data_IF_071359980369
#
_entry.id   IF_071359980369
#
_cell.length_a   1.000
_cell.length_b   1.000
_cell.length_c   1.000
_cell.angle_alpha   90.00
_cell.angle_beta   90.00
_cell.angle_gamma   90.00
#
_symmetry.space_group_name_H-M   'P 1'
#
loop_
_entity.id
_entity.type
_entity.pdbx_description
1 polymer ?
#
# COMPACT_ATOMS: atom_id res chain seq x y z
N UNK A 1 -14.42 28.52 -4.38
CA UNK A 1 -14.89 27.85 -5.10
C UNK A 1 -14.24 26.49 -4.53
N UNK A 2 -14.57 25.49 -3.67
CA UNK A 2 -14.12 24.17 -3.21
C UNK A 2 -14.44 23.50 -4.27
N UNK A 3 -13.49 22.75 -4.82
CA UNK A 3 -14.05 21.60 -5.46
C UNK A 3 -14.30 20.55 -4.28
N UNK A 4 -15.55 20.33 -4.60
CA UNK A 4 -16.42 18.63 -4.12
C UNK A 4 -15.17 17.71 -4.34
N UNK A 5 -14.05 17.33 -3.64
CA UNK A 5 -13.72 16.22 -3.99
C UNK A 5 -14.91 15.26 -3.83
N UNK A 6 -14.92 14.85 -5.06
CA UNK A 6 -16.30 13.62 -4.69
C UNK A 6 -15.98 12.67 -4.08
N UNK A 7 -16.68 12.46 -3.00
CA UNK A 7 -16.02 10.66 -2.76
C UNK A 7 -16.31 9.81 -3.31
N UNK A 8 -15.38 10.00 -4.70
CA UNK A 8 -15.25 8.35 -5.04
C UNK A 8 -14.97 7.51 -4.41
N UNK A 9 -16.14 6.30 -4.22
CA UNK A 9 -15.75 5.55 -3.36
C UNK A 9 -14.87 4.44 -3.75
N UNK A 10 -13.91 4.39 -2.92
CA UNK A 10 -12.90 3.32 -3.52
C UNK A 10 -13.53 1.60 -3.29
N UNK A 11 -14.06 1.55 -4.50
CA UNK A 11 -14.54 0.34 -4.71
C UNK A 11 -13.02 -0.84 -4.10
N UNK A 12 -13.27 -1.35 -2.88
CA UNK A 12 -12.43 -2.00 -2.42
C UNK A 12 -12.23 -3.20 -3.10
N UNK A 13 -11.04 -3.77 -3.72
CA UNK A 13 -11.34 -5.23 -4.59
C UNK A 13 -10.65 -6.34 -3.34
N UNK A 14 -9.22 -6.21 -3.18
CA UNK A 14 -8.34 -7.10 -2.88
C UNK A 14 -7.24 -6.11 -1.80
N UNK A 15 -6.89 -6.68 -0.46
CA UNK A 15 -6.07 -6.07 0.46
C UNK A 15 -4.94 -7.10 0.71
N UNK A 16 -4.16 -6.53 1.12
CA UNK A 16 -2.58 -7.18 1.61
C UNK A 16 -2.04 -6.34 2.57
N UNK A 17 -1.91 -7.10 3.76
CA UNK A 17 -1.19 -6.08 5.06
C UNK A 17 0.40 -6.29 4.64
N UNK A 18 1.56 -5.52 4.07
CA UNK A 18 2.94 -5.32 4.63
C UNK A 18 3.22 -6.35 5.58
N UNK A 19 4.47 -7.49 5.25
CA UNK A 19 4.78 -8.05 6.73
C UNK A 19 5.31 -7.84 7.26
N UNK A 20 6.08 -8.61 8.22
CA UNK A 20 6.72 -8.05 9.44
C UNK A 20 8.25 -8.87 8.05
N UNK A 21 9.47 -7.87 8.69
CA UNK A 21 10.41 -7.88 7.64
C UNK A 21 11.03 -10.01 7.76
N UNK A 22 10.91 -10.37 8.84
CA UNK A 22 11.42 -11.62 9.02
C UNK A 22 10.40 -13.02 8.37
N UNK A 23 9.59 -12.64 7.58
CA UNK A 23 8.20 -13.10 7.27
C UNK A 23 8.39 -13.10 5.45
N UNK A 24 9.49 -13.76 5.26
CA UNK A 24 9.49 -13.99 3.83
C UNK A 24 8.94 -14.44 2.86
N UNK A 25 8.03 -15.46 3.30
CA UNK A 25 6.82 -16.07 2.31
C UNK A 25 5.78 -15.20 2.09
N UNK A 26 5.19 -14.48 2.56
CA UNK A 26 4.63 -13.13 2.63
C UNK A 26 4.45 -12.37 2.03
N UNK A 27 6.29 -11.93 2.21
CA UNK A 27 6.67 -10.88 1.12
C UNK A 27 6.95 -10.98 -0.28
N UNK A 28 7.19 -12.50 -0.42
CA UNK A 28 6.89 -13.44 -1.55
C UNK A 28 5.43 -12.84 -2.17
N UNK A 29 4.95 -13.53 -1.80
CA UNK A 29 3.34 -12.79 -2.35
C UNK A 29 3.04 -11.73 -2.55
N UNK A 30 3.50 -11.14 -1.49
CA UNK A 30 3.23 -9.57 -1.90
C UNK A 30 4.24 -8.98 -3.20
N UNK A 31 5.13 -9.47 -3.67
CA UNK A 31 5.59 -9.16 -4.75
C UNK A 31 5.26 -9.27 -5.75
N UNK A 32 4.90 -10.74 -5.56
CA UNK A 32 3.89 -11.75 -6.87
C UNK A 32 2.84 -10.51 -7.07
N UNK A 33 2.19 -10.34 -5.92
CA UNK A 33 0.81 -9.59 -6.32
C UNK A 33 0.78 -7.76 -6.79
N UNK A 34 1.82 -7.58 -6.37
CA UNK A 34 2.43 -6.42 -6.83
C UNK A 34 2.83 -6.09 -8.04
N UNK A 35 3.87 -7.53 -8.51
CA UNK A 35 4.60 -7.07 -9.48
C UNK A 35 5.05 -6.13 -10.37
N UNK A 36 5.00 -5.26 -11.01
CA UNK A 36 5.72 -4.23 -11.75
C UNK A 36 5.82 -2.88 -11.20
N UNK A 37 3.90 -3.04 -9.90
CA UNK A 37 4.07 -1.76 -9.74
C UNK A 37 4.74 -1.28 -8.01
N UNK A 38 5.40 -2.14 -8.14
CA UNK A 38 6.34 -1.94 -6.89
C UNK A 38 7.78 -2.54 -6.48
N UNK A 39 8.37 -1.28 -5.85
CA UNK A 39 10.07 -1.37 -6.10
C UNK A 39 10.47 -1.59 -4.12
N UNK A 40 11.48 -1.99 -4.39
CA UNK A 40 12.20 -2.31 -2.96
C UNK A 40 12.76 -1.44 -2.83
N UNK A 41 12.85 -0.66 -1.32
CA UNK A 41 13.84 0.10 -1.01
C UNK A 41 14.61 0.08 0.44
N UNK A 42 15.67 0.89 0.78
CA UNK A 42 16.63 0.25 1.16
C UNK A 42 16.39 0.06 2.95
N UNK A 43 15.16 1.15 3.18
CA UNK A 43 15.03 0.30 4.19
C UNK A 43 14.32 -1.17 4.89
N UNK A 44 14.63 -1.63 5.56
CA UNK A 44 14.50 -2.96 6.56
C UNK A 44 12.59 -3.00 6.43
N UNK A 45 12.09 -3.77 5.72
CA UNK A 45 10.51 -3.74 5.90
C UNK A 45 9.36 -2.79 5.69
N UNK A 46 10.05 -2.16 4.36
CA UNK A 46 9.36 -1.30 3.68
C UNK A 46 9.30 -1.57 1.96
N UNK A 47 8.29 -1.24 0.94
CA UNK A 47 8.06 -1.24 -0.10
C UNK A 47 7.60 0.25 -0.94
N UNK A 48 8.03 0.62 -1.79
CA UNK A 48 7.20 1.71 -2.52
C UNK A 48 6.73 1.16 -3.35
N UNK A 49 4.82 1.57 -3.11
CA UNK A 49 3.80 1.29 -4.29
C UNK A 49 3.57 2.54 -5.32
N UNK A 50 3.25 2.50 -6.33
CA UNK A 50 2.69 3.36 -7.50
C UNK A 50 1.43 3.11 -7.17
N UNK A 51 0.99 4.61 -7.03
CA UNK A 51 -0.53 5.25 -7.28
C UNK A 51 -0.80 6.02 -7.97
N UNK A 52 -2.28 6.16 -7.75
CA UNK A 52 -2.73 7.69 -8.99
C UNK A 52 -2.15 8.74 -8.81
N UNK A 53 -1.99 8.90 -7.00
CA UNK A 53 -1.18 9.94 -6.38
C UNK A 53 -0.16 10.49 -6.56
N UNK A 54 0.92 8.97 -7.42
CA UNK A 54 2.48 9.06 -7.11
C UNK A 54 3.06 8.12 -6.06
N UNK A 55 4.30 7.60 -6.26
CA UNK A 55 4.52 6.65 -5.21
C UNK A 55 4.63 6.67 -4.12
N UNK A 56 4.29 5.83 -3.11
CA UNK A 56 4.32 5.88 -1.95
C UNK A 56 4.94 4.81 -1.12
N UNK A 57 5.39 4.73 -0.20
CA UNK A 57 6.13 4.01 0.51
C UNK A 57 5.36 3.66 1.62
N UNK A 58 4.96 2.22 1.72
CA UNK A 58 4.21 1.10 2.53
C UNK A 58 5.23 0.77 3.48
N UNK A 59 5.53 0.56 4.98
CA UNK A 59 5.81 -0.02 6.07
C UNK A 59 5.04 -1.46 6.48
N UNK A 60 5.98 -2.23 6.91
CA UNK A 60 5.40 -3.21 7.42
C UNK A 60 4.33 -2.63 8.62
N UNK A 61 2.96 -3.70 8.47
CA UNK A 61 1.56 -3.40 9.36
C UNK A 61 0.69 -2.67 8.29
N UNK A 62 1.50 -1.99 7.20
CA UNK A 62 0.42 -0.83 6.32
C UNK A 62 -0.52 -2.15 5.66
N UNK A 63 -1.68 -1.53 5.50
CA UNK A 63 -2.65 -2.01 4.13
C UNK A 63 -2.20 -1.79 2.58
N UNK A 64 -1.57 -2.44 1.80
CA UNK A 64 -2.48 -2.13 0.61
C UNK A 64 -2.98 -2.61 -0.41
N UNK A 65 -3.96 -1.94 -1.07
CA UNK A 65 -5.61 -1.98 -1.41
C UNK A 65 -5.13 -2.08 -3.21
N UNK A 66 -5.96 -2.88 -3.03
CA UNK A 66 -6.39 -2.52 -5.13
C UNK A 66 -7.83 -2.36 -5.23
N UNK A 67 -7.89 -1.64 -6.00
CA UNK A 67 -9.29 -1.49 -6.32
C UNK A 67 -9.74 -1.99 -7.18
N UNK A 68 -11.04 -2.31 -7.78
CA UNK A 68 -11.64 -3.45 -8.72
C UNK A 68 -10.99 -2.60 -9.82
N UNK A 69 -11.23 -0.97 -10.36
CA UNK A 69 -10.72 -0.63 -11.52
C UNK A 69 -9.02 -0.22 -11.96
N UNK A 70 -8.01 -1.75 -10.91
CA UNK A 70 -6.82 -1.82 -10.85
C UNK A 70 -5.54 -1.14 -10.71
N UNK A 71 -6.40 0.03 -9.56
CA UNK A 71 -5.01 1.19 -8.76
C UNK A 71 -4.93 0.67 -7.29
N UNK A 72 -3.56 0.83 -7.37
CA UNK A 72 -3.17 0.43 -5.94
C UNK A 72 -3.16 1.73 -5.27
N UNK A 73 -3.82 1.34 -3.48
CA UNK A 73 -4.01 2.50 -2.36
C UNK A 73 -3.05 1.95 -1.48
N UNK A 74 -2.39 2.85 -0.38
CA UNK A 74 -1.64 2.73 1.04
C UNK A 74 -2.54 2.60 1.68
N UNK A 75 -3.06 2.52 2.56
CA UNK A 75 -3.78 2.50 4.23
C UNK A 75 -2.73 2.49 5.30
N UNK A 76 -2.05 3.59 5.75
CA UNK A 76 -1.22 3.35 6.70
C UNK A 76 -2.12 2.62 7.94
N UNK A 77 -1.03 2.16 8.63
CA UNK A 77 -1.62 2.19 10.17
C UNK A 77 -1.36 3.10 11.00
N UNK A 78 -2.28 3.51 11.68
CA UNK A 78 -2.47 4.60 13.16
C UNK A 78 -0.62 4.09 14.13
N UNK A 79 0.31 4.34 13.28
CA UNK A 79 1.23 3.92 14.47
C UNK A 79 0.87 5.14 16.09
N UNK A 80 1.21 4.63 16.90
CA UNK A 80 0.34 4.69 18.36
C UNK A 80 1.38 5.48 18.77
N UNK A 81 1.99 6.83 18.17
CA UNK A 81 3.13 7.46 18.11
C UNK A 81 2.46 9.05 18.00
N UNK A 82 1.30 9.02 18.41
CA UNK A 82 1.21 10.63 19.32
C UNK A 82 1.57 11.03 20.97
N UNK A 83 2.39 11.76 20.79
CA UNK A 83 3.27 12.33 22.07
C UNK A 83 4.09 13.03 21.52
#
# INVERSE_FOLDING_TARGET
MRAKASQLRFDHGAALRVPPPWDARSWQTLWTWLGEDARSVAEAAAVQVLTPDGPIIAHSGDWIVLSVSGDFHVAHTARTCDA
#
